data_IF_541620413660
#
_entry.id   IF_541620413660
#
_cell.length_a   1.000
_cell.length_b   1.000
_cell.length_c   1.000
_cell.angle_alpha   90.00
_cell.angle_beta   90.00
_cell.angle_gamma   90.00
#
_symmetry.space_group_name_H-M   'P 1'
#
loop_
_entity.id
_entity.type
_entity.pdbx_description
1 polymer ?
#
# COMPACT_ATOMS: atom_id res chain seq x y z
N UNK A 1 -40.45 60.40 9.25
CA UNK A 1 -39.22 61.07 9.00
C UNK A 1 -39.03 61.55 10.77
N UNK A 2 -37.91 61.90 10.98
CA UNK A 2 -36.67 61.56 10.45
C UNK A 2 -35.47 61.17 11.61
N UNK A 3 -34.88 59.79 10.91
CA UNK A 3 -33.09 60.11 11.29
C UNK A 3 -32.65 60.22 12.91
N UNK A 4 -31.61 59.17 12.68
CA UNK A 4 -30.10 59.11 11.97
C UNK A 4 -29.13 58.17 13.20
N UNK A 5 -29.16 56.83 12.48
CA UNK A 5 -27.55 56.35 12.51
C UNK A 5 -26.50 56.63 13.14
N UNK A 6 -25.90 55.58 13.57
CA UNK A 6 -24.63 55.40 13.68
C UNK A 6 -23.84 54.24 14.66
N UNK A 7 -23.63 52.54 14.35
CA UNK A 7 -22.49 52.42 14.22
C UNK A 7 -21.48 52.18 15.56
N UNK A 8 -20.74 51.34 15.79
CA UNK A 8 -19.95 50.27 15.59
C UNK A 8 -20.02 48.90 16.20
N UNK A 9 -20.24 47.44 14.88
CA UNK A 9 -19.31 46.25 14.85
C UNK A 9 -18.62 45.79 15.69
N UNK A 10 -17.99 44.53 15.57
CA UNK A 10 -17.43 43.24 16.57
C UNK A 10 -18.48 42.67 17.22
N UNK A 11 -18.53 41.24 16.90
CA UNK A 11 -17.73 40.73 16.13
C UNK A 11 -18.88 39.50 15.78
N UNK A 12 -18.19 38.94 14.27
CA UNK A 12 -19.06 38.16 13.47
C UNK A 12 -18.10 37.46 13.14
N UNK A 13 -18.40 36.12 13.65
CA UNK A 13 -17.44 35.14 13.06
C UNK A 13 -18.58 33.66 13.37
N UNK A 14 -19.01 33.48 12.22
CA UNK A 14 -18.77 32.23 11.64
C UNK A 14 -18.04 31.50 11.80
N UNK A 15 -18.37 29.88 11.53
CA UNK A 15 -19.53 29.50 10.99
C UNK A 15 -19.82 28.32 11.68
N UNK A 16 -20.75 27.14 12.00
CA UNK A 16 -21.15 26.03 11.64
C UNK A 16 -20.60 24.95 12.07
N UNK A 17 -21.39 24.41 13.62
CA UNK A 17 -21.20 23.19 13.65
C UNK A 17 -21.39 22.61 12.89
N UNK A 18 -21.71 22.05 11.35
CA UNK A 18 -22.26 21.16 10.36
C UNK A 18 -21.24 19.99 10.89
N UNK A 19 -22.12 18.80 10.81
CA UNK A 19 -21.55 17.32 11.35
C UNK A 19 -20.80 16.90 10.32
N UNK A 20 -19.15 16.82 10.91
CA UNK A 20 -18.27 16.38 9.88
C UNK A 20 -18.68 14.83 10.18
N UNK A 21 -19.40 14.28 8.88
CA UNK A 21 -18.81 12.64 8.48
C UNK A 21 -17.57 12.96 8.35
N UNK A 22 -16.79 11.95 9.05
CA UNK A 22 -15.33 12.06 8.41
C UNK A 22 -15.62 11.14 7.25
N UNK A 23 -15.20 11.88 6.17
CA UNK A 23 -14.88 12.11 4.96
C UNK A 23 -14.00 10.39 4.76
N UNK A 24 -14.28 9.79 3.91
CA UNK A 24 -13.62 8.43 3.59
C UNK A 24 -12.27 8.79 3.23
N UNK A 25 -11.28 8.45 3.99
CA UNK A 25 -10.06 9.18 3.30
C UNK A 25 -9.46 8.33 2.29
N UNK A 26 -9.10 8.38 1.02
CA UNK A 26 -8.46 7.95 0.11
C UNK A 26 -7.07 6.97 0.57
N UNK A 27 -6.79 6.51 0.38
CA UNK A 27 -5.31 5.58 0.87
C UNK A 27 -5.20 4.34 -0.96
N UNK A 28 -4.34 5.32 -1.09
CA UNK A 28 -3.59 4.33 -2.35
C UNK A 28 -2.40 3.44 -2.11
N UNK A 29 -2.18 2.46 -2.29
CA UNK A 29 -1.53 1.62 -1.66
C UNK A 29 -0.20 1.16 -3.23
N UNK A 30 0.82 1.29 -3.29
CA UNK A 30 1.74 1.04 -4.31
C UNK A 30 2.97 -0.61 -3.68
N UNK A 31 2.87 -1.41 -3.92
CA UNK A 31 3.80 -2.67 -3.65
C UNK A 31 5.08 -2.37 -4.32
N UNK A 32 6.18 -2.05 -3.37
CA UNK A 32 7.54 -1.45 -3.96
C UNK A 32 8.24 -2.90 -4.60
N UNK A 33 8.65 -3.79 -3.66
CA UNK A 33 9.14 -5.10 -3.50
C UNK A 33 8.25 -6.40 -3.10
N UNK A 34 7.96 -7.71 -3.58
CA UNK A 34 7.91 -8.90 -2.67
C UNK A 34 8.95 -9.46 -2.52
N UNK A 35 8.90 -9.41 -1.09
CA UNK A 35 10.12 -10.71 -0.23
C UNK A 35 8.94 -12.39 0.01
N UNK A 36 8.95 -13.70 -0.63
CA UNK A 36 8.84 -14.84 -0.55
C UNK A 36 9.49 -15.81 0.38
N UNK A 37 10.12 -15.11 1.23
CA UNK A 37 11.11 -15.84 2.56
C UNK A 37 11.07 -14.85 3.68
N UNK A 38 11.14 -15.34 5.01
CA UNK A 38 11.07 -14.74 6.19
C UNK A 38 9.77 -14.03 6.70
N UNK A 39 9.69 -13.22 7.92
CA UNK A 39 8.74 -12.16 8.42
C UNK A 39 8.37 -11.17 7.82
N UNK A 40 9.44 -10.56 6.94
CA UNK A 40 9.13 -9.28 6.20
C UNK A 40 8.42 -9.92 4.57
N UNK A 41 7.16 -9.46 4.81
CA UNK A 41 6.56 -9.85 3.21
C UNK A 41 6.80 -8.93 1.64
N UNK A 42 6.92 -8.15 2.22
CA UNK A 42 6.76 -6.61 1.52
C UNK A 42 7.53 -5.38 1.65
N UNK A 43 7.78 -4.59 0.94
CA UNK A 43 8.00 -3.24 1.29
C UNK A 43 6.35 -2.61 0.59
N UNK A 44 6.12 -1.54 0.79
CA UNK A 44 4.86 -0.23 0.30
C UNK A 44 5.38 0.68 0.19
N UNK A 45 4.36 1.43 -0.27
CA UNK A 45 4.27 2.94 0.01
C UNK A 45 2.68 3.25 -0.01
N UNK A 46 2.35 3.98 0.66
CA UNK A 46 1.18 4.38 1.12
C UNK A 46 0.82 5.87 0.67
N UNK A 47 -0.06 6.15 0.29
CA UNK A 47 -0.35 7.49 -0.26
C UNK A 47 -2.16 7.80 0.16
N UNK A 48 -2.44 8.90 1.35
CA UNK A 48 -3.23 9.45 1.83
C UNK A 48 -3.46 10.69 0.96
N UNK A 49 -4.64 10.22 0.55
CA UNK A 49 -5.75 11.25 -0.34
C UNK A 49 -4.76 12.08 -1.40
N UNK A 50 -3.92 11.63 -2.26
CA UNK A 50 -3.21 12.12 -3.05
C UNK A 50 -2.25 13.08 -2.64
N UNK A 51 -2.55 13.54 -1.41
CA UNK A 51 -1.60 14.95 -1.24
C UNK A 51 -0.29 14.11 0.18
N UNK A 52 -0.27 13.14 0.45
CA UNK A 52 0.58 12.92 1.24
C UNK A 52 1.16 11.42 1.51
N UNK A 53 2.30 10.95 0.98
CA UNK A 53 3.10 9.61 0.80
C UNK A 53 3.77 9.07 1.99
N UNK A 54 3.41 8.00 2.76
CA UNK A 54 4.14 7.32 3.64
C UNK A 54 5.11 6.10 2.78
N UNK A 55 6.61 5.80 2.73
CA UNK A 55 7.20 5.25 2.30
C UNK A 55 7.71 4.50 3.32
N UNK A 56 8.86 3.37 3.09
CA UNK A 56 8.84 2.00 3.75
C UNK A 56 8.23 1.65 4.88
N UNK A 57 6.84 1.18 4.23
CA UNK A 57 5.60 0.75 4.70
C UNK A 57 6.16 -0.76 5.07
N UNK A 58 6.28 -1.64 6.08
CA UNK A 58 6.90 -2.91 5.33
C UNK A 58 5.55 -3.83 6.18
N UNK A 59 5.20 -4.93 4.97
CA UNK A 59 4.16 -6.02 4.96
C UNK A 59 4.95 -7.41 5.92
N UNK A 60 5.07 -7.28 6.97
CA UNK A 60 5.64 -8.75 8.03
C UNK A 60 4.32 -9.85 8.12
N UNK A 61 4.84 -10.84 7.95
CA UNK A 61 3.81 -12.22 8.74
C UNK A 61 4.18 -12.72 9.95
N UNK A 62 3.28 -12.45 10.32
CA UNK A 62 3.20 -13.28 11.89
C UNK A 62 2.75 -14.14 12.39
N UNK A 63 2.42 -15.17 13.53
CA UNK A 63 1.52 -16.23 13.47
C UNK A 63 0.05 -15.73 13.63
N UNK A 64 -0.85 -14.78 13.57
CA UNK A 64 -1.47 -14.33 13.80
C UNK A 64 -2.20 -13.65 12.35
N UNK A 65 -1.29 -14.02 11.32
CA UNK A 65 -1.29 -13.62 9.91
C UNK A 65 -1.00 -12.32 9.75
N UNK A 66 -1.01 -11.92 8.19
CA UNK A 66 -0.13 -10.56 8.03
C UNK A 66 -0.74 -9.11 8.62
N UNK A 67 0.57 -8.24 8.38
CA UNK A 67 -0.02 -7.14 9.24
C UNK A 67 1.39 -6.27 8.90
N UNK A 68 0.41 -4.65 8.84
CA UNK A 68 1.22 -3.52 8.51
C UNK A 68 2.04 -3.30 9.71
N UNK A 69 3.21 -3.17 9.38
CA UNK A 69 4.65 -2.43 10.45
C UNK A 69 4.57 -1.19 9.85
N UNK A 70 4.51 0.04 10.45
CA UNK A 70 4.65 1.09 9.97
C UNK A 70 6.11 1.55 9.88
N UNK A 71 6.60 3.09 9.29
CA UNK A 71 7.79 3.16 9.44
C UNK A 71 8.40 3.46 10.43
N UNK A 72 9.47 3.12 10.89
CA UNK A 72 9.88 3.55 12.17
C UNK A 72 11.69 3.45 12.34
N UNK A 73 11.96 4.35 13.17
CA UNK A 73 13.76 4.56 13.17
C UNK A 73 14.33 3.81 14.47
N UNK A 74 15.35 3.90 14.58
CA UNK A 74 16.21 3.23 15.82
C UNK A 74 16.40 4.90 16.89
N UNK A 75 15.95 5.29 18.13
CA UNK A 75 16.01 6.13 18.86
C UNK A 75 17.72 6.06 19.37
N UNK A 76 18.27 6.94 19.72
CA UNK A 76 19.27 6.50 20.65
C UNK A 76 19.71 5.63 21.92
N UNK A 77 18.41 5.50 22.33
CA UNK A 77 18.60 4.37 23.64
C UNK A 77 18.31 2.99 23.23
N UNK A 78 18.35 2.81 21.95
CA UNK A 78 18.21 1.77 21.38
C UNK A 78 16.83 0.84 20.76
N UNK A 79 15.69 1.84 21.50
CA UNK A 79 14.33 1.59 21.16
C UNK A 79 13.62 2.07 19.57
N UNK A 80 13.21 1.24 18.99
CA UNK A 80 12.28 1.31 17.58
C UNK A 80 10.84 2.50 17.88
N UNK A 81 10.84 3.17 17.29
CA UNK A 81 9.89 4.42 17.82
C UNK A 81 8.85 4.49 15.95
N UNK A 82 7.79 4.15 16.00
CA UNK A 82 7.25 4.31 14.72
C UNK A 82 7.29 6.19 14.13
N UNK A 83 7.47 6.31 12.75
CA UNK A 83 7.51 7.93 12.46
C UNK A 83 6.33 7.87 12.05
N UNK A 84 5.60 7.34 11.86
CA UNK A 84 4.03 7.65 11.59
C UNK A 84 3.05 6.34 12.35
N UNK A 85 2.39 6.92 12.60
CA UNK A 85 1.01 6.11 13.34
C UNK A 85 -0.21 6.40 12.55
N UNK A 86 -1.39 5.23 13.08
CA UNK A 86 -2.97 5.66 12.75
C UNK A 86 -3.16 5.96 14.33
N UNK A 87 -4.46 7.25 14.26
CA UNK A 87 -4.71 7.65 15.62
C UNK A 87 -5.88 7.28 15.94
N UNK A 88 -7.07 6.57 14.96
CA UNK A 88 -7.80 5.88 15.31
C UNK A 88 -7.98 4.54 14.61
N UNK A 89 -9.08 3.74 15.62
CA UNK A 89 -8.36 2.41 15.46
C UNK A 89 -9.26 2.17 13.63
N UNK A 90 -10.31 2.65 13.68
CA UNK A 90 -11.12 2.46 12.52
C UNK A 90 -10.35 2.95 10.82
N UNK A 91 -9.28 3.70 11.08
CA UNK A 91 -8.42 4.27 10.10
C UNK A 91 -6.88 3.22 10.38
N UNK A 92 -6.74 2.54 11.44
CA UNK A 92 -5.75 1.64 11.57
C UNK A 92 -6.17 0.19 10.92
N UNK A 93 -7.35 -0.19 11.10
CA UNK A 93 -8.12 -1.36 9.90
C UNK A 93 -8.04 -1.28 8.57
N UNK A 94 -8.82 0.06 8.19
CA UNK A 94 -8.59 0.46 6.77
C UNK A 94 -7.49 -0.06 6.16
N UNK A 95 -6.45 1.37 6.96
CA UNK A 95 -5.11 0.94 6.15
C UNK A 95 -4.42 -0.42 6.28
N UNK A 96 -4.71 -1.39 7.14
CA UNK A 96 -3.93 -2.45 7.21
C UNK A 96 -5.03 -2.97 6.08
N UNK A 97 -6.13 -3.40 6.07
CA UNK A 97 -6.69 -3.87 4.30
C UNK A 97 -6.33 -3.68 3.47
N UNK A 98 -6.58 -2.23 2.91
CA UNK A 98 -5.88 -1.65 1.70
C UNK A 98 -4.43 -2.51 1.46
N UNK A 99 -3.62 -1.99 2.86
CA UNK A 99 -1.76 -3.14 1.91
C UNK A 99 -2.06 -4.07 2.01
N UNK A 100 -2.85 -5.11 2.90
CA UNK A 100 -2.65 -6.61 2.56
C UNK A 100 -3.77 -6.63 1.18
N UNK A 101 -4.84 -6.48 0.68
CA UNK A 101 -5.32 -6.16 -0.45
C UNK A 101 -4.50 -5.61 -2.03
N UNK A 102 -4.09 -4.69 -2.01
CA UNK A 102 -2.65 -4.17 -2.37
C UNK A 102 -2.07 -5.46 -2.66
N UNK A 103 -0.93 -6.13 -1.22
CA UNK A 103 -0.18 -7.16 -1.24
C UNK A 103 -0.59 -8.56 -2.16
N UNK A 104 -2.07 -9.16 -2.03
CA UNK A 104 -2.31 -9.90 -2.56
C UNK A 104 -2.78 -9.86 -4.29
N UNK A 105 -2.99 -8.46 -4.32
CA UNK A 105 -3.29 -8.16 -5.98
C UNK A 105 -1.97 -8.24 -6.85
N UNK A 106 -1.21 -7.45 -6.04
CA UNK A 106 0.41 -7.63 -6.69
C UNK A 106 1.42 -9.18 -6.53
N UNK A 107 0.74 -10.08 -5.71
CA UNK A 107 1.15 -11.54 -5.64
C UNK A 107 0.53 -12.05 -6.90
N UNK A 108 -1.01 -12.06 -6.81
CA UNK A 108 -1.21 -12.32 -8.19
C UNK A 108 -0.37 -11.98 -9.28
N UNK A 109 0.06 -10.80 -9.64
CA UNK A 109 0.15 -10.08 -10.72
C UNK A 109 1.75 -10.72 -11.20
N UNK A 110 2.34 -10.70 -10.16
CA UNK A 110 3.68 -11.27 -10.32
C UNK A 110 3.89 -13.05 -10.18
N UNK A 111 2.59 -13.04 -10.12
CA UNK A 111 3.08 -15.20 -10.22
C UNK A 111 1.96 -14.98 -12.09
N UNK A 112 1.33 -14.51 -12.19
CA UNK A 112 0.74 -14.28 -13.35
C UNK A 112 1.71 -14.32 -14.88
N UNK A 113 2.62 -13.36 -14.36
CA UNK A 113 3.70 -12.66 -15.46
C UNK A 113 5.07 -13.68 -15.65
N UNK A 114 4.90 -14.64 -14.72
CA UNK A 114 5.84 -15.76 -14.41
C UNK A 114 5.61 -17.13 -15.42
N UNK A 115 4.13 -16.71 -15.17
CA UNK A 115 3.64 -18.06 -16.31
C UNK A 115 3.62 -18.20 -17.59
N UNK A 116 3.58 -16.24 -17.88
CA UNK A 116 4.10 -15.79 -19.55
C UNK A 116 5.07 -16.35 -20.05
N UNK A 117 6.37 -16.23 -19.25
CA UNK A 117 7.84 -16.22 -19.61
C UNK A 117 8.46 -17.58 -19.65
N UNK A 118 7.30 -18.51 -19.72
CA UNK A 118 7.74 -19.73 -20.29
C UNK A 118 7.85 -19.81 -21.71
N UNK A 119 9.15 -20.01 -22.73
CA UNK A 119 9.08 -20.13 -24.11
C UNK A 119 8.45 -21.55 -24.34
N UNK A 120 7.51 -21.67 -25.13
CA UNK A 120 7.35 -22.22 -25.60
C UNK A 120 7.74 -23.90 -26.50
N UNK A 121 7.71 -24.59 -25.26
CA UNK A 121 8.19 -26.36 -25.82
C UNK A 121 8.73 -26.70 -27.13
N UNK A 122 10.03 -26.36 -27.50
CA UNK A 122 10.74 -27.17 -28.67
C UNK A 122 10.53 -28.53 -28.88
N UNK A 123 9.63 -29.04 -29.73
CA UNK A 123 8.96 -30.28 -29.68
C UNK A 123 10.37 -31.36 -30.43
N UNK A 124 11.21 -32.48 -30.12
CA UNK A 124 11.47 -33.25 -30.73
C UNK A 124 11.60 -33.70 -31.98
N UNK A 125 12.65 -33.18 -32.84
CA UNK A 125 12.83 -33.49 -33.90
C UNK A 125 13.13 -34.74 -34.29
N UNK A 126 11.77 -35.32 -34.67
CA UNK A 126 12.17 -37.04 -35.11
C UNK A 126 12.45 -36.87 -36.68
N UNK A 127 13.89 -36.58 -37.15
CA UNK A 127 14.58 -37.20 -38.21
C UNK A 127 15.15 -38.33 -38.32
N UNK A 128 13.45 -38.58 -38.95
CA UNK A 128 13.98 -40.46 -39.63
C UNK A 128 14.25 -40.58 -41.02
N UNK A 129 15.64 -40.89 -41.19
CA UNK A 129 15.57 -40.79 -42.70
C UNK A 129 17.16 -41.15 -42.89
N UNK A 130 17.52 -42.84 -42.84
CA UNK A 130 18.21 -43.70 -44.04
C UNK A 130 19.98 -43.33 -44.04
N UNK A 131 19.85 -44.77 -43.65
CA UNK A 131 21.04 -46.05 -44.29
C UNK A 131 22.26 -45.72 -44.96
N UNK A 132 22.76 -46.52 -43.96
CA UNK A 132 24.13 -46.99 -44.92
C UNK A 132 25.60 -47.31 -44.53
N UNK A 133 26.63 -48.46 -44.90
CA UNK A 133 27.80 -48.65 -44.81
C UNK A 133 28.71 -48.76 -43.90
N UNK A 134 29.18 -49.88 -43.31
CA UNK A 134 30.38 -50.26 -43.25
C UNK A 134 31.52 -49.29 -43.25
N UNK A 135 32.67 -49.81 -41.78
CA UNK A 135 33.67 -50.61 -41.82
C UNK A 135 34.17 -51.02 -39.97
#
# INVERSE_FOLDING_TARGET
>A
MPKTQKAVNTVQEAAQTAAEQPMPMKVDVKISSIHPEGNLRAYASVNLNGCFAIRNVKIMDSTKGLFVAMPSYKAGNGEYKDICFPVTKEFREQLNNAVIEAYNQSLTQSQQQKAADSPPFEQPEQDSGIKMAGM
#
